data_IF_489401715635
#
_entry.id   IF_489401715635
#
_cell.length_a   1.000
_cell.length_b   1.000
_cell.length_c   1.000
_cell.angle_alpha   90.00
_cell.angle_beta   90.00
_cell.angle_gamma   90.00
#
_symmetry.space_group_name_H-M   'P 1'
#
loop_
_entity.id
_entity.type
_entity.pdbx_description
1 polymer ?
#
# COMPACT_ATOMS: atom_id res chain seq x y z
N UNK A 1 -37.52 -20.06 22.97
CA UNK A 1 -36.90 -20.40 24.20
C UNK A 1 -35.17 -20.54 23.50
N UNK A 2 -35.52 -21.77 22.25
CA UNK A 2 -34.41 -21.96 21.70
C UNK A 2 -33.47 -21.56 21.13
N UNK A 3 -34.00 -20.06 19.99
CA UNK A 3 -33.07 -19.09 19.24
C UNK A 3 -32.23 -18.28 19.93
N UNK A 4 -32.99 -18.23 21.57
CA UNK A 4 -31.34 -17.36 22.53
C UNK A 4 -30.50 -18.26 22.71
N UNK A 5 -30.27 -19.46 22.93
CA UNK A 5 -29.62 -20.58 23.51
C UNK A 5 -28.43 -20.53 22.45
N UNK A 6 -28.48 -20.81 20.83
CA UNK A 6 -27.35 -20.67 20.19
C UNK A 6 -26.68 -19.35 20.27
N UNK A 7 -27.18 -18.26 20.87
CA UNK A 7 -26.59 -17.22 20.33
C UNK A 7 -25.73 -17.04 21.60
N UNK A 8 -26.50 -17.55 22.66
CA UNK A 8 -26.08 -17.22 23.98
C UNK A 8 -24.38 -17.94 24.24
N UNK A 9 -24.44 -19.15 23.32
CA UNK A 9 -23.41 -20.30 23.16
C UNK A 9 -21.94 -19.65 22.48
N UNK A 10 -22.50 -18.35 21.42
CA UNK A 10 -21.52 -18.25 20.37
C UNK A 10 -21.20 -17.00 20.91
N UNK A 11 -21.90 -16.59 21.74
CA UNK A 11 -21.15 -14.72 22.63
C UNK A 11 -19.93 -15.51 24.21
N UNK A 12 -18.97 -15.03 23.89
CA UNK A 12 -18.05 -14.51 25.33
C UNK A 12 -17.65 -13.54 25.03
N UNK A 13 -17.56 -13.28 26.95
CA UNK A 13 -17.41 -12.02 27.34
C UNK A 13 -15.78 -12.02 28.11
N UNK A 14 -14.96 -11.59 27.36
CA UNK A 14 -13.48 -11.50 27.78
C UNK A 14 -12.84 -11.07 28.65
N UNK A 15 -14.23 -9.38 28.54
CA UNK A 15 -13.17 -8.63 29.19
C UNK A 15 -14.16 -8.62 30.66
N UNK A 16 -15.23 -9.52 30.99
CA UNK A 16 -15.77 -9.45 32.66
C UNK A 16 -16.65 -7.74 32.12
N UNK A 17 -16.65 -6.86 31.19
CA UNK A 17 -17.74 -5.69 31.13
C UNK A 17 -18.89 -6.00 30.47
N UNK A 18 -20.15 -5.56 30.72
CA UNK A 18 -21.25 -5.37 30.53
C UNK A 18 -21.60 -4.84 28.84
N UNK A 19 -22.07 -5.81 28.16
CA UNK A 19 -22.33 -5.38 26.91
C UNK A 19 -21.05 -5.56 25.80
N UNK A 20 -19.99 -5.60 26.33
CA UNK A 20 -18.71 -6.23 25.53
C UNK A 20 -18.40 -7.80 25.19
N UNK A 21 -19.64 -8.63 24.75
CA UNK A 21 -19.58 -9.53 23.78
C UNK A 21 -18.93 -9.40 22.87
N UNK A 22 -18.21 -10.76 22.52
CA UNK A 22 -17.59 -10.81 20.94
C UNK A 22 -18.17 -12.86 20.98
N UNK A 23 -18.20 -12.63 19.53
CA UNK A 23 -18.05 -14.33 18.87
C UNK A 23 -17.00 -14.68 18.90
N UNK A 24 -17.02 -16.39 19.67
CA UNK A 24 -16.10 -17.49 19.79
C UNK A 24 -15.22 -17.62 18.85
N UNK A 25 -15.84 -17.36 17.65
CA UNK A 25 -14.89 -17.39 16.20
C UNK A 25 -13.99 -16.32 16.35
N UNK A 26 -14.18 -15.46 16.62
CA UNK A 26 -13.50 -13.62 16.39
C UNK A 26 -12.55 -13.91 17.87
N UNK A 27 -12.64 -14.40 18.69
CA UNK A 27 -11.83 -14.90 20.14
C UNK A 27 -10.47 -16.14 19.39
N UNK A 28 -11.41 -17.42 18.71
CA UNK A 28 -10.67 -18.08 18.53
C UNK A 28 -9.76 -17.58 17.26
N UNK A 29 -10.34 -16.59 16.45
CA UNK A 29 -8.89 -16.44 15.16
C UNK A 29 -7.51 -15.08 15.89
N UNK A 30 -8.37 -14.33 17.67
CA UNK A 30 -7.80 -13.91 18.10
C UNK A 30 -6.59 -14.63 18.78
N UNK A 31 -6.60 -15.82 19.16
CA UNK A 31 -5.65 -16.63 19.89
C UNK A 31 -4.61 -17.33 18.62
N UNK A 32 -5.38 -17.61 17.48
CA UNK A 32 -4.61 -18.16 16.28
C UNK A 32 -3.37 -16.87 16.03
N UNK A 33 -4.06 -16.24 16.12
CA UNK A 33 -3.19 -14.46 15.72
C UNK A 33 -2.08 -14.20 16.39
N UNK A 34 -2.28 -14.62 17.74
CA UNK A 34 -1.07 -14.65 18.98
C UNK A 34 -0.28 -15.47 18.94
N UNK A 35 -0.64 -17.26 18.50
CA UNK A 35 -0.18 -18.06 18.47
C UNK A 35 1.00 -17.69 17.07
N UNK A 36 0.83 -17.50 15.91
CA UNK A 36 0.93 -17.78 14.88
C UNK A 36 3.01 -16.51 15.24
N UNK A 37 2.04 -15.37 15.93
CA UNK A 37 2.96 -14.55 16.03
C UNK A 37 4.05 -15.00 17.00
N UNK A 38 4.09 -15.74 18.21
CA UNK A 38 4.70 -16.03 19.16
C UNK A 38 6.04 -17.08 18.55
N UNK A 39 5.35 -18.54 17.97
CA UNK A 39 5.33 -19.55 16.79
C UNK A 39 6.59 -19.13 15.81
N UNK A 40 7.18 -18.42 15.80
CA UNK A 40 7.96 -17.73 14.76
C UNK A 40 9.75 -18.40 15.09
N UNK A 41 8.99 -19.50 15.24
CA UNK A 41 10.40 -20.67 15.10
C UNK A 41 10.65 -20.94 13.63
N UNK A 42 11.80 -20.22 13.26
CA UNK A 42 12.09 -20.47 11.56
C UNK A 42 12.98 -21.98 11.84
N UNK A 43 12.46 -23.05 10.99
CA UNK A 43 13.33 -24.53 10.76
C UNK A 43 13.09 -25.77 11.53
N UNK A 44 14.12 -26.20 11.93
CA UNK A 44 14.40 -27.32 13.28
C UNK A 44 13.00 -27.26 14.22
N UNK A 45 13.20 -25.92 14.93
CA UNK A 45 12.50 -25.78 15.69
C UNK A 45 11.26 -25.54 15.84
N UNK A 46 10.03 -25.85 14.82
CA UNK A 46 8.97 -25.67 14.21
C UNK A 46 8.16 -26.57 14.91
N UNK A 47 8.52 -27.48 15.62
CA UNK A 47 7.71 -29.04 16.40
C UNK A 47 6.11 -28.53 16.83
N UNK A 48 5.34 -29.49 16.90
CA UNK A 48 4.45 -29.62 17.33
C UNK A 48 4.58 -29.71 18.81
N UNK A 49 4.69 -30.03 19.48
CA UNK A 49 5.44 -30.43 21.05
C UNK A 49 5.41 -28.57 21.36
N UNK A 50 6.63 -27.65 20.33
CA UNK A 50 6.59 -26.73 21.37
C UNK A 50 5.43 -25.16 20.90
N UNK A 51 4.58 -26.03 19.62
CA UNK A 51 3.46 -25.00 19.81
C UNK A 51 2.80 -25.34 20.75
N UNK A 52 2.64 -26.40 21.53
CA UNK A 52 1.34 -27.00 22.24
C UNK A 52 2.32 -26.40 23.38
N UNK A 53 3.19 -26.24 24.07
CA UNK A 53 3.95 -25.55 24.76
C UNK A 53 3.56 -24.14 24.63
N UNK A 54 3.50 -23.61 23.86
CA UNK A 54 3.42 -21.98 23.39
C UNK A 54 1.72 -21.45 23.91
N UNK A 55 1.19 -22.68 23.20
CA UNK A 55 -0.36 -22.38 23.08
C UNK A 55 -0.87 -22.63 24.37
N UNK A 56 -0.26 -23.33 25.30
CA UNK A 56 -0.53 -23.50 26.98
C UNK A 56 0.11 -22.28 27.48
N UNK A 57 0.81 -21.27 27.19
CA UNK A 57 1.49 -20.41 27.82
C UNK A 57 0.79 -18.91 27.14
N UNK A 58 -0.02 -18.84 26.19
CA UNK A 58 -0.15 -17.98 25.18
C UNK A 58 -0.50 -16.68 26.18
N UNK A 59 -1.14 -16.94 26.87
CA UNK A 59 -2.11 -15.44 27.93
C UNK A 59 -0.64 -15.04 29.10
N UNK A 60 0.40 -15.92 28.99
CA UNK A 60 1.43 -15.52 29.77
C UNK A 60 1.94 -14.97 28.97
N UNK A 61 2.01 -15.08 28.02
CA UNK A 61 3.30 -14.25 26.99
C UNK A 61 2.55 -13.20 26.63
N UNK A 62 1.00 -12.85 26.75
CA UNK A 62 0.77 -11.93 26.18
C UNK A 62 1.01 -10.57 27.20
N UNK A 63 0.44 -11.24 28.64
CA UNK A 63 0.73 -10.65 29.61
C UNK A 63 2.44 -9.93 29.42
N UNK A 64 3.46 -10.35 29.29
CA UNK A 64 4.92 -9.93 29.53
C UNK A 64 4.62 -9.33 28.15
N UNK A 65 4.51 -9.41 26.93
CA UNK A 65 4.02 -8.49 25.80
C UNK A 65 4.05 -7.06 26.08
N UNK A 66 2.19 -7.29 26.82
CA UNK A 66 2.27 -5.90 27.47
C UNK A 66 2.33 -5.04 28.35
N UNK A 67 3.25 -6.00 29.45
CA UNK A 67 4.33 -5.19 29.95
C UNK A 67 5.33 -4.51 29.70
N UNK A 68 6.53 -5.52 28.54
CA UNK A 68 7.22 -4.78 27.93
C UNK A 68 6.87 -3.53 27.21
N UNK A 69 5.46 -3.84 25.91
CA UNK A 69 5.46 -2.82 25.54
C UNK A 69 5.37 -1.03 26.33
N UNK A 70 5.04 -1.50 27.72
CA UNK A 70 4.24 -0.37 28.37
C UNK A 70 6.34 0.35 29.23
N UNK A 71 7.22 -0.78 29.28
CA UNK A 71 8.02 -0.58 30.04
C UNK A 71 8.64 0.34 29.05
N UNK A 72 8.72 -0.01 27.79
CA UNK A 72 9.79 0.61 26.52
C UNK A 72 8.88 1.77 26.01
N UNK A 73 7.56 2.95 26.50
CA UNK A 73 7.19 3.72 25.87
C UNK A 73 6.14 3.33 24.70
N UNK A 74 6.22 2.05 23.92
CA UNK A 74 5.55 1.85 22.85
C UNK A 74 4.08 2.00 23.52
N UNK A 75 3.62 3.38 23.35
CA UNK A 75 1.79 3.41 23.48
C UNK A 75 1.33 2.78 21.83
N UNK A 76 0.62 1.73 22.22
CA UNK A 76 -0.29 1.49 21.05
C UNK A 76 -1.07 2.72 20.60
N UNK A 77 -0.27 2.97 19.62
CA UNK A 77 -0.92 4.08 18.54
C UNK A 77 -2.18 3.12 18.36
N UNK A 78 -3.27 3.65 18.89
CA UNK A 78 -4.86 2.97 17.98
C UNK A 78 -4.39 2.70 16.24
N UNK A 79 -4.94 1.73 16.12
CA UNK A 79 -5.30 1.83 14.49
C UNK A 79 -6.36 2.33 14.09
N UNK A 80 -7.18 3.31 14.39
CA UNK A 80 -7.19 4.72 13.39
C UNK A 80 -6.40 5.11 13.38
N UNK A 81 -6.03 5.17 12.06
CA UNK A 81 -5.53 6.27 10.82
C UNK A 81 -6.05 7.71 11.13
N UNK A 82 -5.47 8.02 12.06
CA UNK A 82 -5.36 9.50 12.17
C UNK A 82 -4.23 10.14 11.01
N UNK A 83 -5.17 10.65 9.79
CA UNK A 83 -3.89 11.16 9.03
C UNK A 83 -3.44 11.99 9.76
N UNK A 84 -1.72 11.76 9.77
CA UNK A 84 -0.50 12.80 10.67
C UNK A 84 -1.17 14.57 9.53
N UNK A 85 -1.00 15.14 10.26
CA UNK A 85 -0.67 16.40 10.48
C UNK A 85 0.23 17.01 9.63
N UNK A 86 0.47 17.08 8.34
CA UNK A 86 1.60 17.38 7.59
C UNK A 86 1.79 18.70 7.44
N UNK A 87 0.88 20.01 7.97
CA UNK A 87 1.23 21.42 8.17
C UNK A 87 2.78 21.68 8.04
N UNK A 88 3.54 21.02 9.33
CA UNK A 88 4.49 21.56 9.29
C UNK A 88 5.76 20.79 8.38
N UNK A 89 5.43 19.68 8.10
CA UNK A 89 6.58 19.30 6.59
C UNK A 89 6.65 20.19 5.71
N UNK A 90 4.86 20.56 5.45
CA UNK A 90 4.88 21.74 4.14
C UNK A 90 5.14 22.74 4.51
N UNK A 91 5.31 23.23 5.39
CA UNK A 91 6.39 24.55 5.91
C UNK A 91 7.60 24.64 5.93
N UNK A 92 8.00 23.65 6.43
CA UNK A 92 9.39 23.53 6.01
C UNK A 92 9.88 23.08 4.89
N UNK A 93 9.13 22.66 3.83
CA UNK A 93 9.50 22.74 2.43
C UNK A 93 9.26 23.32 1.88
N UNK A 94 8.57 24.94 1.96
CA UNK A 94 7.91 25.69 1.54
C UNK A 94 9.15 26.93 2.03
N UNK A 95 9.23 26.56 3.34
CA UNK A 95 10.62 27.93 3.60
C UNK A 95 11.68 27.21 2.88
N UNK A 96 12.16 26.05 2.23
CA UNK A 96 13.20 25.71 1.90
C UNK A 96 13.34 25.90 0.11
N UNK A 97 12.15 25.63 0.16
CA UNK A 97 11.97 26.19 -1.49
C UNK A 97 11.98 28.03 -1.85
N UNK A 98 11.35 28.34 -0.55
CA UNK A 98 11.85 29.86 -0.97
C UNK A 98 13.07 30.45 -0.69
N UNK A 99 13.75 29.91 0.52
CA UNK A 99 14.90 30.13 0.52
C UNK A 99 16.08 30.24 -0.26
N UNK A 100 15.63 29.00 -0.63
CA UNK A 100 16.60 28.42 -2.30
C UNK A 100 16.13 29.06 -3.67
N UNK A 101 15.12 29.97 -3.26
CA UNK A 101 14.47 30.10 -4.78
C UNK A 101 14.21 29.21 -5.83
N UNK A 102 13.96 27.65 -5.59
CA UNK A 102 13.87 27.11 -6.75
C UNK A 102 12.61 27.28 -7.40
N UNK A 103 11.52 27.68 -6.55
CA UNK A 103 10.21 28.24 -7.62
C UNK A 103 10.04 29.11 -8.68
N UNK A 104 11.70 30.50 -9.03
CA UNK A 104 11.74 31.30 -9.50
C UNK A 104 12.66 30.24 -10.60
N UNK A 105 12.83 30.83 -12.03
CA UNK A 105 13.86 30.26 -12.93
C UNK A 105 15.22 31.73 -12.60
N UNK A 106 16.33 30.68 -12.72
CA UNK A 106 17.16 31.21 -12.51
C UNK A 106 18.02 30.20 -13.62
N UNK A 107 19.08 31.02 -14.66
CA UNK A 107 20.15 30.61 -15.64
C UNK A 107 21.24 30.48 -14.94
N UNK A 108 21.61 31.46 -14.10
CA UNK A 108 22.57 31.23 -13.80
C UNK A 108 22.97 30.42 -12.13
N UNK A 109 22.15 29.55 -12.19
CA UNK A 109 22.53 28.74 -11.00
C UNK A 109 23.74 27.61 -11.02
N UNK A 110 24.36 27.63 -10.27
CA UNK A 110 25.25 26.42 -10.20
C UNK A 110 24.87 24.90 -10.47
N UNK A 111 25.27 23.87 -11.25
CA UNK A 111 24.80 22.45 -11.86
C UNK A 111 23.70 22.41 -12.82
N UNK A 112 23.05 23.68 -13.18
CA UNK A 112 22.32 23.70 -14.33
C UNK A 112 22.43 23.05 -15.40
N UNK A 113 23.93 23.30 -15.84
CA UNK A 113 24.18 22.34 -17.08
C UNK A 113 24.23 20.80 -16.98
N UNK A 114 23.93 20.16 -15.66
CA UNK A 114 23.72 18.62 -15.60
C UNK A 114 22.90 18.49 -15.36
N UNK A 115 21.99 19.30 -15.62
CA UNK A 115 20.15 18.90 -15.34
C UNK A 115 19.70 18.94 -16.56
N UNK A 116 18.83 17.95 -17.11
CA UNK A 116 18.37 17.79 -18.46
C UNK A 116 17.06 18.81 -18.01
N UNK A 117 16.95 20.13 -19.14
CA UNK A 117 15.42 20.60 -18.98
C UNK A 117 14.42 19.73 -18.84
N UNK A 118 13.32 19.83 -18.13
CA UNK A 118 12.53 19.18 -17.89
C UNK A 118 11.33 20.37 -19.06
N UNK A 119 10.72 19.56 -19.86
CA UNK A 119 9.60 19.72 -21.04
C UNK A 119 8.69 20.17 -20.23
N UNK A 120 8.52 21.36 -20.62
CA UNK A 120 7.13 21.92 -20.45
C UNK A 120 5.88 21.58 -21.09
N UNK A 121 5.23 20.42 -20.06
CA UNK A 121 4.12 19.36 -20.37
C UNK A 121 3.27 20.33 -21.08
N UNK A 122 2.56 21.48 -20.43
CA UNK A 122 1.79 22.21 -20.86
C UNK A 122 1.47 22.91 -22.23
N UNK A 123 3.03 23.66 -22.41
CA UNK A 123 3.32 23.86 -23.76
C UNK A 123 3.50 22.87 -25.04
N UNK A 124 3.79 21.72 -24.35
CA UNK A 124 3.83 20.54 -25.46
C UNK A 124 2.61 19.90 -25.73
N UNK A 125 2.12 19.52 -24.60
CA UNK A 125 1.03 19.57 -25.19
C UNK A 125 -0.26 20.09 -25.58
N UNK A 126 -0.40 21.42 -25.17
CA UNK A 126 -1.00 22.34 -26.28
C UNK A 126 -0.28 21.96 -27.80
N UNK A 127 1.13 21.87 -28.07
CA UNK A 127 1.21 22.21 -29.09
C UNK A 127 0.82 20.84 -30.09
N UNK A 128 0.94 19.45 -29.31
CA UNK A 128 0.60 18.08 -29.81
C UNK A 128 -0.95 17.94 -29.86
N UNK A 129 -1.85 19.13 -29.30
CA UNK A 129 -2.94 18.81 -29.06
C UNK A 129 -3.61 20.06 -30.74
N UNK A 130 -2.99 20.72 -30.62
CA UNK A 130 -3.08 21.48 -31.97
C UNK A 130 -2.81 20.95 -33.35
N UNK A 131 -1.59 20.41 -33.07
CA UNK A 131 -0.75 19.86 -34.16
C UNK A 131 -1.34 18.82 -34.57
N UNK A 132 -1.76 17.37 -34.24
CA UNK A 132 -1.79 16.13 -34.82
C UNK A 132 -3.80 15.99 -34.28
N UNK A 133 -3.54 15.94 -32.47
CA UNK A 133 -4.95 15.81 -32.26
C UNK A 133 -6.53 16.17 -32.59
N UNK A 134 -6.06 18.06 -32.93
CA UNK A 134 -6.93 18.39 -33.43
C UNK A 134 -7.56 18.08 -35.45
N UNK A 135 -6.55 17.71 -35.81
CA UNK A 135 -5.87 17.56 -37.47
C UNK A 135 -6.62 15.75 -37.95
N UNK A 136 -6.55 15.15 -36.83
CA UNK A 136 -6.87 14.03 -36.98
C UNK A 136 -8.27 13.78 -36.37
N UNK A 137 -8.81 14.28 -35.13
CA UNK A 137 -10.33 14.23 -34.95
C UNK A 137 -11.37 14.90 -35.82
N UNK A 138 -10.83 16.04 -36.69
CA UNK A 138 -11.52 16.83 -37.28
C UNK A 138 -12.00 15.41 -38.51
N UNK A 139 -10.67 14.96 -39.07
CA UNK A 139 -10.50 13.61 -40.08
C UNK A 139 -11.58 12.95 -40.11
N UNK A 140 -11.40 13.05 -38.81
CA UNK A 140 -12.56 11.70 -38.53
C UNK A 140 -13.83 11.84 -38.25
N UNK A 141 -14.24 12.77 -37.90
CA UNK A 141 -15.17 13.26 -37.71
C UNK A 141 -16.01 13.62 -38.92
N UNK A 142 -15.17 14.09 -40.08
CA UNK A 142 -15.67 14.37 -41.57
C UNK A 142 -15.88 12.35 -42.07
N UNK A 143 -15.10 12.04 -41.56
CA UNK A 143 -15.25 10.34 -42.58
C UNK A 143 -16.25 9.72 -41.68
N UNK A 144 -16.88 10.11 -40.32
CA UNK A 144 -18.16 9.28 -40.15
C UNK A 144 -19.15 9.67 -40.58
N UNK A 145 -19.10 10.90 -40.83
CA UNK A 145 -20.21 11.91 -41.54
C UNK A 145 -20.61 11.77 -43.10
N UNK A 146 -19.38 10.93 -43.41
CA UNK A 146 -19.56 10.71 -45.08
C UNK A 146 -19.73 9.05 -45.22
N UNK A 147 -19.61 8.53 -44.30
CA UNK A 147 -20.23 6.99 -44.18
C UNK A 147 -18.86 6.05 -44.43
N UNK A 148 -17.88 6.68 -44.56
CA UNK A 148 -16.52 5.73 -44.34
C UNK A 148 -16.00 5.11 -43.28
N UNK A 149 -15.87 3.74 -43.19
CA UNK A 149 -15.48 2.58 -42.44
C UNK A 149 -14.19 3.17 -42.04
N UNK A 150 -14.37 2.73 -40.64
CA UNK A 150 -12.99 3.06 -39.57
C UNK A 150 -11.91 2.35 -40.10
N UNK A 151 -10.83 2.25 -40.45
CA UNK A 151 -8.94 1.93 -40.31
C UNK A 151 -8.82 2.22 -39.00
N UNK A 152 -8.47 1.65 -38.24
CA UNK A 152 -8.17 1.94 -37.16
C UNK A 152 -5.94 2.11 -37.02
N UNK A 153 -6.18 3.74 -37.02
CA UNK A 153 -4.85 4.13 -37.05
C UNK A 153 -3.71 2.76 -35.99
N UNK A 154 -3.03 2.22 -36.22
CA UNK A 154 -2.01 1.82 -35.07
C UNK A 154 -1.40 2.61 -34.24
N UNK A 155 -1.80 2.56 -33.03
CA UNK A 155 -0.75 3.49 -32.06
C UNK A 155 0.67 3.50 -32.13
N UNK A 156 1.55 4.42 -32.88
CA UNK A 156 3.02 4.13 -32.98
C UNK A 156 3.77 4.17 -32.01
N UNK A 157 3.06 3.86 -30.46
CA UNK A 157 3.87 3.21 -29.11
C UNK A 157 4.22 1.58 -29.20
N UNK A 158 5.35 1.61 -29.64
CA UNK A 158 5.78 0.61 -29.66
C UNK A 158 5.27 -0.52 -28.23
N UNK A 159 4.88 -1.60 -28.25
CA UNK A 159 4.41 -2.92 -27.33
C UNK A 159 5.75 -2.44 -26.08
N UNK A 160 5.56 -2.42 -25.28
CA UNK A 160 6.61 -2.51 -24.12
C UNK A 160 7.00 -4.26 -23.95
N UNK A 161 7.54 -4.57 -24.62
CA UNK A 161 8.70 -5.66 -24.64
C UNK A 161 8.40 -6.59 -23.14
N UNK A 162 7.86 -6.47 -22.49
CA UNK A 162 7.72 -7.72 -21.26
C UNK A 162 8.45 -9.17 -22.18
N UNK A 163 9.21 -9.46 -21.64
CA UNK A 163 9.91 -10.76 -21.40
C UNK A 163 9.57 -11.33 -20.36
N UNK A 164 8.35 -12.27 -20.27
CA UNK A 164 8.04 -12.91 -19.24
C UNK A 164 8.95 -14.59 -19.29
N UNK A 165 9.24 -14.48 -19.96
CA UNK A 165 10.07 -16.05 -20.18
C UNK A 165 11.59 -16.36 -19.73
N UNK A 166 11.90 -15.10 -18.85
CA UNK A 166 12.69 -15.73 -18.01
C UNK A 166 11.94 -16.63 -16.93
N UNK A 167 12.38 -17.80 -16.78
CA UNK A 167 12.46 -19.07 -15.93
C UNK A 167 14.10 -18.83 -15.83
N UNK A 168 14.59 -18.70 -14.83
CA UNK A 168 15.56 -18.55 -14.04
C UNK A 168 15.31 -19.89 -13.64
N UNK A 169 16.01 -21.09 -14.49
CA UNK A 169 15.89 -22.57 -14.40
C UNK A 169 17.77 -22.37 -13.81
N UNK A 170 17.56 -22.70 -12.13
CA UNK A 170 18.39 -23.00 -11.25
C UNK A 170 18.97 -24.68 -11.92
N UNK A 171 19.83 -24.09 -12.33
CA UNK A 171 21.32 -25.22 -12.21
C UNK A 171 21.64 -26.05 -10.86
N UNK A 172 20.49 -27.75 -10.82
CA UNK A 172 21.10 -28.38 -10.14
C UNK A 172 22.50 -29.23 -10.96
N UNK A 173 23.77 -28.99 -10.18
CA UNK A 173 24.97 -29.54 -10.59
C UNK A 173 25.64 -29.88 -9.08
N UNK A 174 25.83 -30.84 -8.51
CA UNK A 174 26.57 -30.99 -7.96
C UNK A 174 26.51 -31.50 -6.19
#
# INVERSE_FOLDING_TARGET
TSRNIMQDSMLVNLSGLEGHFMPIDLNIEHCIKFLKLFFAGKGVYATWDRLGDISATVDLLQNVRKQVGRALGIAYHGSTHITPDTSASIRKVAYKLGELRLHIPCTERANNTRVTPVVNVLASGEQKLKSLTLVTFNRKVRAMISGEGFEADEDEIPRAAFDITHTDIMDEEQ
#
